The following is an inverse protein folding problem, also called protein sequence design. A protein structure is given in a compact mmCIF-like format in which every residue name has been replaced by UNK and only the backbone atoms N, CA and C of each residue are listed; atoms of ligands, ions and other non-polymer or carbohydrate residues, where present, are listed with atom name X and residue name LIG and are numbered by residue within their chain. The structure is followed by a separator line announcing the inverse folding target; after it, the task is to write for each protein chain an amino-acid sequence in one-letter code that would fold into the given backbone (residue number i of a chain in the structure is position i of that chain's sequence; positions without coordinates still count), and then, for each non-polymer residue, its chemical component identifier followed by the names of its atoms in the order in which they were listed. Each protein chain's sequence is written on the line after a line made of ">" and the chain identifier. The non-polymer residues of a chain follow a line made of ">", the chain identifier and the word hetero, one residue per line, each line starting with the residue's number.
data_IF_431973914653
#
_entry.id   IF_431973914653
#
_cell.length_a   1.000
_cell.length_b   1.000
_cell.length_c   1.000
_cell.angle_alpha   90.00
_cell.angle_beta   90.00
_cell.angle_gamma   90.00
#
_symmetry.space_group_name_H-M   'P 1'
#
loop_
_entity.id
_entity.type
_entity.pdbx_description
1 polymer ?
#
# COMPACT_ATOMS: atom_id res chain seq x y z
N UNK A 1 2.97 0.71 16.61
CA UNK A 1 3.46 0.20 15.04
C UNK A 1 4.32 -0.84 14.98
N UNK A 2 3.80 -2.26 14.70
CA UNK A 2 4.82 -3.31 14.57
C UNK A 2 5.90 -3.15 13.68
N UNK A 3 7.10 -3.05 14.55
CA UNK A 3 8.34 -3.36 13.25
C UNK A 3 8.53 -4.50 12.21
N UNK A 4 8.30 -4.19 10.85
CA UNK A 4 8.41 -5.65 10.41
C UNK A 4 9.66 -5.88 9.98
N UNK A 5 10.37 -6.52 10.64
CA UNK A 5 11.76 -7.29 10.30
C UNK A 5 11.57 -8.38 9.07
N UNK A 6 11.14 -9.22 8.20
CA UNK A 6 11.00 -10.10 7.80
C UNK A 6 12.06 -10.38 6.89
N UNK A 7 13.17 -11.35 7.53
CA UNK A 7 14.28 -11.97 7.13
C UNK A 7 14.33 -13.21 6.65
N UNK A 8 12.97 -13.78 7.11
CA UNK A 8 13.20 -15.41 5.63
C UNK A 8 11.37 -15.61 6.16
N UNK A 9 11.13 -17.11 5.64
CA UNK A 9 10.12 -17.25 5.10
C UNK A 9 9.49 -17.81 7.20
N UNK A 10 9.89 -18.13 7.71
CA UNK A 10 9.80 -18.20 9.63
C UNK A 10 8.92 -16.93 10.25
N UNK A 11 9.78 -15.79 9.92
CA UNK A 11 9.43 -14.80 10.50
C UNK A 11 8.16 -14.27 9.62
N UNK A 12 7.96 -14.26 8.56
CA UNK A 12 6.88 -13.88 7.65
C UNK A 12 5.43 -14.87 8.27
N UNK A 13 5.98 -16.21 8.28
CA UNK A 13 4.64 -17.18 9.33
C UNK A 13 4.43 -16.36 10.40
N UNK A 14 4.92 -16.05 11.44
CA UNK A 14 4.91 -15.28 12.62
C UNK A 14 4.16 -14.45 12.64
N UNK A 15 4.82 -13.31 11.78
CA UNK A 15 3.95 -11.81 11.52
C UNK A 15 2.17 -12.51 10.95
N UNK A 16 2.07 -13.10 9.77
CA UNK A 16 0.87 -13.64 9.61
C UNK A 16 0.19 -14.20 10.33
N UNK A 17 0.78 -15.39 11.34
CA UNK A 17 -0.29 -15.67 12.47
C UNK A 17 -0.71 -14.84 13.56
N UNK A 18 0.28 -14.01 13.77
CA UNK A 18 -0.36 -12.82 14.90
C UNK A 18 -1.42 -12.26 14.33
N UNK A 19 -1.16 -11.84 13.21
CA UNK A 19 -2.32 -10.66 12.75
C UNK A 19 -3.40 -11.53 12.24
N UNK A 20 -3.33 -12.96 12.20
CA UNK A 20 -4.76 -13.88 11.59
C UNK A 20 -5.10 -14.21 13.53
N UNK A 21 -4.75 -14.41 14.02
CA UNK A 21 -4.72 -14.43 15.67
C UNK A 21 -5.61 -13.11 15.92
N UNK A 22 -5.16 -12.07 15.85
CA UNK A 22 -5.82 -10.44 16.48
C UNK A 22 -7.39 -10.39 15.67
N UNK A 23 -7.54 -10.99 14.04
CA UNK A 23 -7.77 -10.43 13.33
C UNK A 23 -8.07 -9.20 12.89
N UNK A 24 -7.37 -8.01 12.84
CA UNK A 24 -7.88 -6.93 12.99
C UNK A 24 -8.68 -6.39 11.51
N UNK A 25 -9.58 -5.71 11.64
CA UNK A 25 -10.45 -5.52 10.37
C UNK A 25 -9.56 -4.59 9.29
N UNK A 26 -8.94 -3.38 9.66
CA UNK A 26 -7.77 -2.68 9.10
C UNK A 26 -6.79 -2.58 9.70
N UNK A 27 -5.61 -2.94 8.92
CA UNK A 27 -4.46 -2.57 9.29
C UNK A 27 -4.04 -1.59 8.42
N UNK A 28 -3.02 -0.74 9.12
CA UNK A 28 -2.49 0.61 8.54
C UNK A 28 -1.22 -0.10 8.10
N UNK A 29 -0.69 0.04 7.39
CA UNK A 29 0.62 0.15 6.98
C UNK A 29 1.46 1.03 6.53
N UNK A 30 2.79 1.94 6.82
CA UNK A 30 3.41 3.14 6.91
C UNK A 30 4.46 2.97 6.10
N UNK A 31 4.66 2.59 4.77
CA UNK A 31 6.12 2.80 4.13
C UNK A 31 6.38 1.48 4.38
N UNK A 32 5.56 0.38 4.19
CA UNK A 32 6.03 -0.97 4.88
C UNK A 32 7.49 -1.80 4.27
N UNK A 33 7.95 -1.25 2.99
CA UNK A 33 8.77 -1.67 2.18
C UNK A 33 10.37 -1.01 2.18
N UNK A 34 9.77 0.72 2.90
CA UNK A 34 11.22 1.33 2.64
C UNK A 34 12.24 1.02 3.72
N UNK A 35 13.53 1.06 2.71
CA UNK A 35 14.79 0.43 3.58
C UNK A 35 15.34 -0.98 2.82
N UNK A 36 14.30 -1.66 2.43
CA UNK A 36 14.32 -3.15 2.51
C UNK A 36 15.10 -3.40 0.76
N UNK A 37 15.57 -4.38 0.91
CA UNK A 37 16.03 -4.82 -0.79
C UNK A 37 14.67 -5.63 -1.63
N UNK A 38 14.72 -5.68 -2.38
CA UNK A 38 14.22 -6.42 -3.51
C UNK A 38 13.16 -7.26 -3.29
N UNK A 39 14.28 -8.38 -2.37
CA UNK A 39 14.00 -10.05 -2.35
C UNK A 39 12.59 -9.63 -0.61
N UNK A 40 13.39 -8.84 -0.32
CA UNK A 40 12.94 -8.37 1.40
C UNK A 40 11.45 -7.42 0.86
N UNK A 41 11.22 -6.89 0.09
CA UNK A 41 10.02 -6.03 -0.42
C UNK A 41 9.08 -7.05 -0.81
N UNK A 42 9.68 -8.30 -1.84
CA UNK A 42 8.57 -9.41 -2.58
C UNK A 42 7.90 -10.23 -1.22
N UNK A 43 8.87 -10.47 -0.29
CA UNK A 43 8.30 -10.88 0.58
C UNK A 43 6.95 -10.27 1.81
N UNK A 44 7.12 -8.92 1.90
CA UNK A 44 6.22 -7.75 2.86
C UNK A 44 5.24 -7.45 1.45
N UNK A 45 5.29 -7.88 0.25
CA UNK A 45 4.14 -7.63 -0.63
C UNK A 45 3.42 -8.95 -0.77
N UNK A 46 4.14 -10.24 -0.54
CA UNK A 46 3.39 -11.10 -0.70
C UNK A 46 2.29 -11.48 0.81
N UNK A 47 3.11 -10.98 1.98
CA UNK A 47 2.40 -10.78 3.09
C UNK A 47 0.83 -10.38 3.32
N UNK A 48 1.21 -9.01 2.20
CA UNK A 48 0.27 -8.25 2.58
C UNK A 48 -0.76 -8.96 2.01
N UNK A 49 -1.05 -9.68 0.71
CA UNK A 49 -1.82 -10.07 -0.55
C UNK A 49 -2.12 -11.53 0.42
N UNK A 50 -1.99 -11.95 1.61
CA UNK A 50 -1.95 -13.24 1.94
C UNK A 50 -3.37 -12.46 3.19
N UNK A 51 -2.59 -11.49 4.01
CA UNK A 51 -3.43 -10.89 5.00
C UNK A 51 -4.90 -10.50 4.42
N UNK A 52 -4.68 -9.81 3.37
CA UNK A 52 -5.88 -9.09 2.11
C UNK A 52 -6.42 -10.28 1.85
N UNK A 53 -6.38 -11.94 1.54
CA UNK A 53 -6.96 -12.56 1.18
C UNK A 53 -7.56 -13.37 2.13
N UNK A 54 -7.66 -13.03 2.86
CA UNK A 54 -7.91 -13.54 5.05
C UNK A 54 -8.90 -12.47 5.42
N UNK A 55 -9.46 -11.55 4.68
CA UNK A 55 -10.46 -10.73 4.54
C UNK A 55 -9.96 -9.73 5.29
N UNK A 56 -8.72 -8.85 5.42
CA UNK A 56 -8.31 -7.78 6.02
C UNK A 56 -7.91 -6.79 5.26
N UNK A 57 -8.74 -4.99 5.19
CA UNK A 57 -8.64 -4.37 4.44
C UNK A 57 -7.20 -3.55 4.90
N UNK A 58 -6.66 -3.88 4.01
CA UNK A 58 -5.03 -3.05 4.57
C UNK A 58 -5.56 -1.50 3.61
N UNK A 59 -4.47 -0.06 4.56
CA UNK A 59 -4.54 0.98 3.55
C UNK A 59 -2.70 1.01 3.99
N UNK A 60 -2.18 1.19 2.52
CA UNK A 60 -1.12 1.01 2.59
C UNK A 60 -0.61 2.56 2.95
N UNK A 61 0.49 3.40 2.90
CA UNK A 61 1.07 4.51 2.61
C UNK A 61 2.40 4.37 2.24
N UNK A 62 2.47 4.77 1.15
CA UNK A 62 3.86 4.72 0.43
C UNK A 62 4.12 5.67 -0.66
N UNK A 63 5.21 6.28 -0.76
CA UNK A 63 5.88 6.44 -1.94
C UNK A 63 6.72 6.96 -2.78
N UNK A 64 6.77 5.32 -3.36
CA UNK A 64 6.83 4.54 -4.19
C UNK A 64 5.74 4.25 -5.09
N UNK A 65 6.06 5.17 -6.42
CA UNK A 65 4.63 4.61 -7.17
C UNK A 65 4.78 3.82 -7.65
N UNK A 66 5.94 2.33 -8.30
CA UNK A 66 5.55 1.21 -8.94
C UNK A 66 4.60 0.58 -7.74
N UNK A 67 5.11 0.68 -6.19
CA UNK A 67 4.39 -0.07 -5.54
C UNK A 67 3.15 -0.29 -5.44
N UNK A 68 2.49 1.44 -4.98
CA UNK A 68 1.39 1.26 -5.26
C UNK A 68 0.85 1.48 -6.43
N UNK A 69 0.90 1.44 -7.40
CA UNK A 69 0.15 0.64 -8.28
C UNK A 69 0.25 -0.88 -8.81
N UNK A 70 1.30 -1.56 -8.16
CA UNK A 70 1.22 -2.91 -8.44
C UNK A 70 0.15 -3.21 -7.18
N UNK A 71 0.14 -2.97 -6.08
CA UNK A 71 -0.85 -3.26 -4.30
C UNK A 71 -1.60 -3.06 -4.49
N UNK A 72 -2.23 -2.47 -5.15
CA UNK A 72 -3.83 -1.00 -4.52
C UNK A 72 -4.86 -1.03 -5.68
N UNK A 73 -5.81 -1.58 -4.91
CA UNK A 73 -7.07 -1.49 -5.61
C UNK A 73 -8.09 -0.49 -5.82
N UNK A 74 -7.41 0.49 -4.59
CA UNK A 74 -7.91 1.91 -5.01
C UNK A 74 -6.72 2.73 -4.37
N UNK A 75 -6.75 4.20 -4.98
CA UNK A 75 -5.65 4.81 -4.71
C UNK A 75 -5.68 6.05 -4.40
N UNK A 76 -5.71 6.37 -3.18
CA UNK A 76 -5.89 7.98 -2.43
C UNK A 76 -4.72 8.33 -2.88
N UNK A 77 -4.48 9.66 -3.34
CA UNK A 77 -3.23 10.57 -3.68
C UNK A 77 -3.86 12.02 -2.70
N UNK A 78 -2.56 11.91 -1.83
CA UNK A 78 -2.89 13.48 -0.82
C UNK A 78 -1.91 14.20 -1.31
N UNK A 79 -2.09 15.02 -1.20
CA UNK A 79 -1.25 16.72 -1.02
C UNK A 79 -1.34 17.81 -0.22
N UNK A 80 -0.56 17.72 0.65
CA UNK A 80 -0.52 19.39 1.82
C UNK A 80 -1.82 18.99 2.63
N UNK A 81 -2.26 17.97 2.92
CA UNK A 81 -3.16 17.66 3.83
C UNK A 81 -4.58 17.51 2.96
N UNK A 82 -4.43 17.77 1.94
CA UNK A 82 -6.07 18.05 0.82
C UNK A 82 -5.64 16.41 0.14
N UNK A 83 -6.87 15.61 -0.29
CA UNK A 83 -7.46 14.86 -1.07
C UNK A 83 -7.03 15.43 -2.58
N UNK A 84 -6.42 14.97 -3.44
CA UNK A 84 -5.97 15.09 -4.45
C UNK A 84 -6.58 14.61 -6.06
N UNK A 85 -6.69 13.67 -5.34
CA UNK A 85 -7.19 12.28 -6.64
C UNK A 85 -7.99 10.83 -5.83
N UNK A 86 -8.45 10.41 -6.45
CA UNK A 86 -8.56 8.91 -6.20
C UNK A 86 -9.33 7.97 -7.37
N UNK A 87 -8.45 6.61 -7.31
CA UNK A 87 -8.67 5.81 -9.11
C UNK A 87 -8.45 5.12 -7.98
N UNK A 88 -9.69 4.21 -9.00
CA UNK A 88 -9.39 2.56 -9.23
C UNK A 88 -8.12 1.92 -9.60
N UNK A 89 -8.44 0.48 -9.59
CA UNK A 89 -6.79 -0.09 -10.09
C UNK A 89 -6.90 -0.17 -11.36
N UNK A 90 -8.22 -0.40 -12.24
CA UNK A 90 -8.06 -0.27 -13.78
C UNK A 90 -7.88 1.09 -14.32
N UNK A 91 -8.41 2.29 -13.77
CA UNK A 91 -8.03 3.31 -14.03
C UNK A 91 -6.62 4.19 -13.50
N UNK A 92 -6.07 3.82 -12.78
CA UNK A 92 -4.78 4.57 -12.70
C UNK A 92 -3.21 4.07 -13.29
N UNK A 93 -3.26 4.98 -13.74
CA UNK A 93 -1.67 5.22 -14.61
C UNK A 93 -0.62 5.94 -13.52
N UNK A 94 0.46 5.71 -14.08
CA UNK A 94 1.54 6.29 -13.54
C UNK A 94 1.23 7.97 -13.88
N UNK A 95 0.95 8.52 -15.16
CA UNK A 95 0.28 10.03 -15.70
C UNK A 95 -0.86 10.56 -14.29
N UNK A 96 -1.57 9.71 -14.34
CA UNK A 96 -2.31 9.97 -13.43
C UNK A 96 -2.31 10.42 -11.89
N UNK A 97 -1.72 9.21 -11.75
CA UNK A 97 -1.05 9.61 -9.68
C UNK A 97 -0.13 10.46 -9.88
N UNK A 98 0.87 10.27 -10.56
CA UNK A 98 1.48 11.71 -10.69
C UNK A 98 1.16 12.87 -10.66
N UNK A 99 0.19 13.34 -11.82
CA UNK A 99 -0.75 14.21 -12.02
C UNK A 99 -1.37 15.06 -10.62
N UNK A 100 -1.95 14.12 -10.00
CA UNK A 100 -2.61 14.25 -8.88
C UNK A 100 -1.69 14.65 -7.87
N UNK A 101 -0.47 14.03 -7.57
CA UNK A 101 0.69 14.21 -6.42
C UNK A 101 1.17 15.33 -6.43
N UNK A 102 1.35 16.37 -7.58
CA UNK A 102 1.70 17.32 -7.99
C UNK A 102 0.87 18.56 -7.92
N UNK A 103 -0.39 17.91 -7.87
CA UNK A 103 -1.08 18.95 -7.42
C UNK A 103 -2.21 19.51 -9.04
N UNK A 104 -1.72 18.70 -10.48
CA UNK A 104 -2.49 19.26 -10.95
C UNK A 104 -3.86 18.77 -11.71
N UNK A 105 -4.01 17.18 -11.23
CA UNK A 105 -5.08 17.21 -11.40
C UNK A 105 -6.69 17.39 -11.36
N UNK A 106 -6.24 19.23 -10.18
CA UNK A 106 -7.63 19.95 -9.64
C UNK A 106 -8.29 20.20 -11.15
N UNK A 107 -7.44 20.41 -12.10
CA UNK A 107 -7.60 21.32 -12.99
C UNK A 107 -8.92 20.34 -14.40
N UNK A 108 -8.65 18.99 -13.77
CA UNK A 108 -9.14 18.20 -15.14
C UNK A 108 -9.94 17.12 -14.39
N UNK A 109 -10.26 17.58 -13.18
CA UNK A 109 -11.34 16.42 -12.67
C UNK A 109 -12.57 17.10 -12.31
N UNK A 110 -12.43 18.46 -12.95
CA UNK A 110 -14.26 18.93 -12.61
C UNK A 110 -14.66 19.17 -14.24
N UNK A 111 -14.11 18.42 -14.92
CA UNK A 111 -14.43 18.06 -16.31
C UNK A 111 -16.07 17.15 -15.97
#
# INVERSE_FOLDING_TARGET
>A
QAAWELSGGNQQKVVLSKWLLTRPKVLILDEPTRGVDIGAKAEVHHLMNELAHHGIAILMISSELPEVLAMSDRILVMREGHMMGEFRREEATQEKVMAAAVGQIAQEVHL
#
